data_IF_235015288013
#
_entry.id   IF_235015288013
#
_cell.length_a   1.000
_cell.length_b   1.000
_cell.length_c   1.000
_cell.angle_alpha   90.00
_cell.angle_beta   90.00
_cell.angle_gamma   90.00
#
_symmetry.space_group_name_H-M   'P 1'
#
loop_
_entity.id
_entity.type
_entity.pdbx_description
1 polymer ?
#
# COMPACT_ATOMS: atom_id res chain seq x y z
N UNK A 1 14.67 -7.26 14.48
CA UNK A 1 16.06 -7.76 15.00
C UNK A 1 16.23 -9.47 14.42
N UNK A 2 15.74 -10.05 12.91
CA UNK A 2 16.04 -10.84 11.90
C UNK A 2 16.18 -9.53 11.02
N UNK A 3 15.35 -9.23 10.63
CA UNK A 3 15.40 -8.24 9.28
C UNK A 3 16.70 -7.12 9.44
N UNK A 4 16.41 -6.58 10.82
CA UNK A 4 17.44 -5.12 10.65
C UNK A 4 18.76 -5.80 10.60
N UNK A 5 19.16 -7.21 11.55
CA UNK A 5 20.22 -7.99 10.73
C UNK A 5 20.35 -8.17 9.69
N UNK A 6 19.68 -8.45 8.83
CA UNK A 6 19.97 -8.90 7.78
C UNK A 6 19.91 -7.96 6.25
N UNK A 7 19.44 -6.47 6.86
CA UNK A 7 20.06 -5.09 6.51
C UNK A 7 21.62 -4.51 6.91
N UNK A 8 21.80 -4.87 8.32
CA UNK A 8 23.29 -4.67 8.50
C UNK A 8 24.07 -4.94 8.18
N UNK A 9 23.86 -6.45 7.16
CA UNK A 9 24.52 -7.65 6.13
C UNK A 9 24.67 -7.11 5.00
N UNK A 10 24.04 -5.94 4.52
CA UNK A 10 23.87 -5.64 3.13
C UNK A 10 22.84 -6.56 2.14
N UNK A 11 21.92 -7.53 2.99
CA UNK A 11 21.35 -8.28 2.41
C UNK A 11 19.58 -7.45 1.77
N UNK A 12 19.16 -7.98 1.12
CA UNK A 12 17.81 -7.18 0.28
C UNK A 12 16.92 -8.55 0.86
N UNK A 13 16.03 -8.03 1.90
CA UNK A 13 15.33 -8.83 1.86
C UNK A 13 14.10 -8.90 1.35
N UNK A 14 13.72 -10.89 0.67
CA UNK A 14 12.44 -10.77 0.20
C UNK A 14 11.15 -11.05 1.13
N UNK A 15 10.22 -10.00 1.19
CA UNK A 15 8.91 -10.80 2.05
C UNK A 15 7.79 -10.78 1.60
N UNK A 16 7.00 -11.92 1.64
CA UNK A 16 5.59 -12.53 1.07
C UNK A 16 4.63 -12.86 2.38
N UNK A 17 3.36 -13.01 2.00
CA UNK A 17 2.44 -13.51 3.26
C UNK A 17 2.70 -15.34 2.76
N UNK A 18 2.60 -15.93 3.99
CA UNK A 18 3.18 -17.05 4.21
C UNK A 18 1.25 -18.25 3.32
N UNK A 19 1.42 -17.90 2.43
CA UNK A 19 -0.09 -18.54 1.28
C UNK A 19 -0.09 -19.77 1.88
N UNK A 20 0.63 -20.48 2.52
CA UNK A 20 0.20 -22.00 3.03
C UNK A 20 -0.81 -22.05 4.31
N UNK A 21 -1.09 -20.92 5.02
CA UNK A 21 -1.76 -20.94 6.34
C UNK A 21 -2.84 -20.15 6.46
N UNK A 22 -2.72 -18.78 5.28
CA UNK A 22 -3.89 -17.57 4.86
C UNK A 22 -5.16 -18.69 4.62
N UNK A 23 -6.45 -17.98 5.29
CA UNK A 23 -7.10 -19.12 4.50
C UNK A 23 -7.84 -18.22 3.84
N UNK A 24 -8.56 -18.96 1.89
CA UNK A 24 -8.58 -17.65 1.01
C UNK A 24 -9.62 -16.96 0.77
N UNK A 25 -9.75 -16.42 1.91
CA UNK A 25 -11.34 -15.53 1.76
C UNK A 25 -10.77 -13.81 1.42
N UNK A 26 -9.42 -13.42 1.92
CA UNK A 26 -9.28 -12.19 1.35
C UNK A 26 -8.14 -12.00 0.74
N UNK A 27 -7.64 -12.52 -0.58
CA UNK A 27 -6.62 -12.13 -1.03
C UNK A 27 -5.65 -10.56 -1.41
N UNK A 28 -6.55 -9.80 -1.89
CA UNK A 28 -6.39 -8.64 -1.87
C UNK A 28 -5.94 -7.17 -0.99
N UNK A 29 -4.81 -6.95 -0.93
CA UNK A 29 -4.47 -5.58 -0.35
C UNK A 29 -3.72 -5.91 0.93
N UNK A 30 -2.92 -7.27 1.16
CA UNK A 30 -2.77 -8.15 2.41
C UNK A 30 -1.28 -7.48 2.08
N UNK A 31 -0.76 -7.62 1.07
CA UNK A 31 0.62 -7.07 1.32
C UNK A 31 1.24 -6.04 1.17
N UNK A 32 -0.14 -4.73 0.65
CA UNK A 32 0.03 -3.67 1.24
C UNK A 32 0.21 -3.12 2.75
N UNK A 33 -0.80 -3.99 3.17
CA UNK A 33 -0.63 -3.86 5.25
C UNK A 33 0.60 -4.61 5.81
N UNK A 34 1.04 -5.51 4.74
CA UNK A 34 2.32 -6.21 5.35
C UNK A 34 3.55 -5.51 4.93
N UNK A 35 3.78 -4.85 3.93
CA UNK A 35 4.77 -4.16 3.61
C UNK A 35 4.29 -2.37 4.31
N UNK A 36 3.29 -2.16 4.73
CA UNK A 36 3.25 -0.96 5.84
C UNK A 36 3.57 -1.59 7.24
N UNK A 37 3.68 -2.56 7.94
CA UNK A 37 3.98 -3.34 9.13
C UNK A 37 5.70 -3.50 9.20
N UNK A 38 6.00 -3.99 7.86
CA UNK A 38 7.56 -4.04 7.62
C UNK A 38 7.87 -2.60 7.70
N UNK A 39 7.70 -1.95 7.01
CA UNK A 39 8.41 -0.64 6.77
C UNK A 39 8.23 0.10 8.53
N UNK A 40 7.33 -0.26 9.40
CA UNK A 40 7.24 0.24 10.85
C UNK A 40 8.44 -0.43 11.25
N UNK A 41 8.51 -1.76 11.20
CA UNK A 41 9.27 -3.04 11.66
C UNK A 41 10.19 -2.07 11.31
N UNK A 42 11.01 -2.04 10.43
CA UNK A 42 13.05 -1.66 10.34
C UNK A 42 12.81 -0.16 10.19
N UNK A 43 11.96 0.09 10.57
CA UNK A 43 11.70 2.64 11.02
C UNK A 43 12.17 2.60 9.23
N UNK A 44 11.63 2.31 8.19
CA UNK A 44 11.78 2.82 6.95
C UNK A 44 11.16 4.34 6.82
N UNK A 45 12.50 5.15 5.99
CA UNK A 45 12.25 6.19 5.54
C UNK A 45 10.78 6.28 4.74
N UNK A 46 10.67 5.57 3.95
CA UNK A 46 9.44 5.39 3.18
C UNK A 46 9.03 4.29 2.91
N UNK A 47 8.02 4.08 2.60
CA UNK A 47 7.41 3.05 1.65
C UNK A 47 6.91 3.45 0.07
N UNK A 48 6.81 2.32 -0.85
CA UNK A 48 6.95 2.91 -2.09
C UNK A 48 5.79 1.30 -2.36
N UNK A 49 4.79 2.07 -2.61
CA UNK A 49 3.75 1.30 -3.49
C UNK A 49 4.09 0.95 -5.00
N UNK A 50 3.87 -0.10 -5.76
CA UNK A 50 3.90 -0.03 -6.53
C UNK A 50 2.73 -0.92 -7.78
N UNK A 51 1.94 -0.31 -8.14
CA UNK A 51 1.01 -0.16 -8.32
C UNK A 51 0.43 -0.35 -10.07
N UNK A 52 -0.32 -0.62 -10.23
CA UNK A 52 -0.70 -0.79 -11.90
C UNK A 52 -1.66 0.72 -12.04
N UNK A 53 -2.41 1.18 -11.06
CA UNK A 53 -2.71 2.27 -11.04
C UNK A 53 -2.11 3.58 -10.84
N UNK A 54 -1.99 4.66 -11.60
CA UNK A 54 -0.78 5.41 -12.02
C UNK A 54 -0.84 6.51 -11.16
N UNK A 55 -1.86 6.67 -10.23
CA UNK A 55 -1.93 7.75 -8.81
C UNK A 55 -3.06 7.31 -8.27
N UNK A 56 -3.16 8.33 -7.22
CA UNK A 56 -4.58 8.45 -6.56
C UNK A 56 -5.41 9.72 -6.96
N UNK A 57 -6.83 9.24 -7.17
CA UNK A 57 -7.84 10.77 -7.83
C UNK A 57 -8.52 10.86 -6.67
N UNK A 58 -9.14 12.12 -6.86
CA UNK A 58 -10.54 12.84 -5.96
C UNK A 58 -11.68 12.26 -6.23
N UNK A 59 -11.40 11.60 -7.64
CA UNK A 59 -13.04 10.67 -7.82
C UNK A 59 -12.31 9.81 -9.00
N UNK A 60 -13.86 8.80 -9.27
CA UNK A 60 -12.78 7.36 -10.18
C UNK A 60 -12.52 8.94 -11.54
N UNK A 61 -11.60 7.96 -11.73
CA UNK A 61 -10.50 9.01 -13.44
C UNK A 61 -11.68 9.58 -14.58
N UNK A 62 -13.04 8.24 -14.75
CA UNK A 62 -13.80 8.18 -15.77
C UNK A 62 -14.70 9.60 -15.31
N UNK A 63 -14.53 10.22 -14.24
CA UNK A 63 -15.87 11.61 -14.03
C UNK A 63 -15.09 12.69 -14.38
N UNK A 64 -16.17 13.51 -15.02
CA UNK A 64 -15.86 14.99 -15.39
C UNK A 64 -15.29 15.66 -14.04
N UNK A 65 -14.00 16.47 -14.05
CA UNK A 65 -13.46 16.80 -13.04
C UNK A 65 -12.74 16.15 -11.78
N UNK A 66 -12.89 14.60 -12.30
CA UNK A 66 -11.73 13.80 -11.45
C UNK A 66 -10.33 14.62 -11.64
N UNK A 67 -9.57 15.04 -10.90
CA UNK A 67 -7.85 15.07 -10.64
C UNK A 67 -7.00 14.34 -9.92
N UNK A 68 -5.96 14.20 -9.89
CA UNK A 68 -4.66 13.51 -9.87
C UNK A 68 -4.34 14.55 -8.51
N UNK A 69 -4.57 13.62 -7.49
CA UNK A 69 -3.67 13.98 -5.77
C UNK A 69 -2.33 13.76 -5.95
N UNK A 70 -1.71 14.90 -5.75
CA UNK A 70 0.07 14.81 -5.70
C UNK A 70 0.52 14.50 -4.22
N UNK A 71 -0.30 14.88 -3.52
CA UNK A 71 0.34 15.10 -1.42
C UNK A 71 -1.03 15.06 -0.83
N UNK A 72 -0.62 13.57 0.04
CA UNK A 72 -2.55 13.72 1.08
C UNK A 72 -1.22 14.06 2.41
N UNK A 73 -1.40 15.34 2.50
CA UNK A 73 -0.76 15.84 3.87
C UNK A 73 -1.51 15.12 5.62
N UNK A 74 -2.58 14.68 5.46
CA UNK A 74 -3.04 13.85 6.41
C UNK A 74 -4.39 13.29 5.83
N UNK A 75 -4.14 11.74 5.99
CA UNK A 75 -4.48 10.92 5.37
C UNK A 75 -6.57 10.70 6.58
N UNK A 76 -6.21 11.20 7.47
CA UNK A 76 -7.88 11.14 8.66
C UNK A 76 -8.72 12.27 7.88
N UNK A 77 -8.12 13.53 7.72
CA UNK A 77 -8.33 14.63 6.89
C UNK A 77 -9.24 14.05 5.50
N UNK A 78 -8.31 13.47 4.88
CA UNK A 78 -8.52 12.84 3.38
C UNK A 78 -9.43 11.56 3.24
N UNK A 79 -9.93 10.97 3.80
CA UNK A 79 -10.89 10.35 4.24
C UNK A 79 -12.21 10.44 4.47
N UNK A 80 -12.09 11.76 5.01
CA UNK A 80 -13.51 12.29 5.16
C UNK A 80 -14.23 12.95 3.63
N UNK A 81 -13.01 13.27 2.78
CA UNK A 81 -13.80 14.32 2.12
C UNK A 81 -13.56 12.82 0.78
N UNK A 82 -13.19 11.26 0.42
CA UNK A 82 -12.91 10.83 -0.86
C UNK A 82 -13.46 9.67 -0.39
N UNK A 83 -14.54 9.38 -1.52
CA UNK A 83 -15.63 8.48 -1.88
C UNK A 83 -14.61 7.05 -2.36
N UNK A 84 -13.96 6.13 -1.13
CA UNK A 84 -13.44 5.79 -1.75
C UNK A 84 -14.63 4.30 -2.65
N UNK A 85 -14.63 4.39 -3.55
CA UNK A 85 -14.87 3.17 -4.43
C UNK A 85 -14.28 1.71 -4.18
N UNK A 86 -14.74 0.33 -4.07
CA UNK A 86 -14.20 -0.31 -3.42
C UNK A 86 -12.79 -0.69 -3.97
N UNK A 87 -11.77 -2.21 -3.63
CA UNK A 87 -10.79 -2.51 -3.66
C UNK A 87 -10.16 -3.05 -5.37
N UNK A 88 -9.50 -2.17 -6.17
CA UNK A 88 -9.18 -2.51 -7.44
C UNK A 88 -10.01 -2.69 -8.43
N UNK A 89 -9.45 -1.99 -9.70
CA UNK A 89 -10.66 -1.80 -10.72
C UNK A 89 -10.36 -3.02 -11.88
N UNK A 90 -11.56 -3.80 -11.77
CA UNK A 90 -11.59 -4.73 -12.81
C UNK A 90 -11.12 -4.27 -14.12
N UNK A 91 -9.45 -4.45 -14.71
CA UNK A 91 -9.35 -4.17 -15.82
C UNK A 91 -8.93 -6.09 -16.46
#
# INVERSE_FOLDING_TARGET
RTLDRLLDLGVVPIINENDSLASNEIRFGDNDRLSALVANLVRAEALVLLTDVDALYTAPPAQPGSCRVEYVPNVIDALGDIRVSGSGSKV
#
